data_IF_938747442620
#
_entry.id   IF_938747442620
#
_cell.length_a   1.000
_cell.length_b   1.000
_cell.length_c   1.000
_cell.angle_alpha   90.00
_cell.angle_beta   90.00
_cell.angle_gamma   90.00
#
_symmetry.space_group_name_H-M   'P 1'
#
loop_
_entity.id
_entity.type
_entity.pdbx_description
1 polymer ?
#
# COMPACT_ATOMS: atom_id res chain seq x y z
N UNK A 1 57.86 9.11 -39.24
CA UNK A 1 58.09 7.93 -38.60
C UNK A 1 57.69 7.73 -37.18
N UNK A 2 57.16 8.20 -36.17
CA UNK A 2 56.69 7.82 -35.03
C UNK A 2 55.30 7.51 -35.02
N UNK A 3 54.52 7.96 -35.69
CA UNK A 3 52.83 7.34 -35.89
C UNK A 3 52.72 5.92 -36.60
N UNK A 4 53.41 5.49 -37.28
CA UNK A 4 53.74 4.27 -37.82
C UNK A 4 53.90 2.93 -37.00
N UNK A 5 55.06 3.47 -35.92
CA UNK A 5 55.15 2.15 -34.77
C UNK A 5 54.46 2.25 -33.90
N UNK A 6 53.23 2.75 -33.46
CA UNK A 6 52.19 2.92 -32.26
C UNK A 6 51.07 2.17 -33.07
N UNK A 7 50.35 2.12 -34.14
CA UNK A 7 49.90 0.90 -34.85
C UNK A 7 50.16 -0.06 -34.92
N UNK A 8 51.24 -0.48 -35.35
CA UNK A 8 52.28 -1.86 -35.30
C UNK A 8 51.88 -2.70 -33.91
N UNK A 9 52.35 -1.65 -32.97
CA UNK A 9 52.44 -2.83 -31.05
C UNK A 9 50.95 -2.91 -30.87
N UNK A 10 49.93 -1.95 -31.48
CA UNK A 10 48.33 -2.08 -31.31
C UNK A 10 47.68 -3.14 -31.85
N UNK A 11 48.09 -3.78 -33.25
CA UNK A 11 48.00 -4.83 -33.86
C UNK A 11 48.57 -5.85 -33.11
N UNK A 12 49.76 -6.50 -32.69
CA UNK A 12 50.00 -7.53 -32.01
C UNK A 12 49.10 -7.97 -30.92
N UNK A 13 49.14 -6.94 -29.76
CA UNK A 13 48.20 -7.16 -28.81
C UNK A 13 46.74 -7.67 -29.01
N UNK A 14 46.04 -7.23 -30.24
CA UNK A 14 45.13 -7.89 -30.59
C UNK A 14 44.83 -9.72 -31.18
N UNK A 15 45.94 -10.09 -31.86
CA UNK A 15 46.26 -10.91 -31.91
C UNK A 15 46.44 -12.32 -31.38
N UNK A 16 47.32 -12.00 -30.19
CA UNK A 16 47.59 -12.49 -29.11
C UNK A 16 46.07 -13.27 -27.68
N UNK A 17 44.80 -11.81 -27.88
CA UNK A 17 44.21 -12.23 -27.01
C UNK A 17 43.14 -13.27 -27.82
N UNK A 18 42.73 -13.30 -29.32
CA UNK A 18 42.33 -14.00 -30.12
C UNK A 18 42.35 -15.44 -30.16
N UNK A 19 43.74 -15.58 -30.05
CA UNK A 19 44.51 -16.75 -30.13
C UNK A 19 44.53 -17.31 -28.50
N UNK A 20 44.49 -17.13 -27.99
CA UNK A 20 44.00 -17.56 -26.42
C UNK A 20 42.17 -17.80 -26.30
N UNK A 21 41.98 -17.56 -26.84
CA UNK A 21 40.58 -17.74 -26.30
C UNK A 21 40.02 -18.89 -27.77
N UNK A 22 41.33 -19.07 -28.39
CA UNK A 22 40.61 -20.19 -29.48
C UNK A 22 40.76 -21.36 -28.87
N UNK A 23 42.23 -21.40 -27.96
CA UNK A 23 42.54 -22.58 -27.81
C UNK A 23 42.50 -23.36 -26.42
N UNK A 24 41.09 -22.54 -25.54
CA UNK A 24 40.44 -22.67 -24.85
C UNK A 24 38.73 -22.73 -25.42
N UNK A 25 38.36 -22.96 -26.43
CA UNK A 25 37.54 -23.66 -27.12
C UNK A 25 37.70 -25.01 -27.98
N UNK A 26 38.70 -25.42 -28.11
CA UNK A 26 39.58 -26.36 -29.00
C UNK A 26 39.16 -27.81 -28.13
N UNK A 27 39.88 -27.47 -26.15
CA UNK A 27 40.10 -28.84 -25.67
C UNK A 27 39.11 -29.21 -24.84
N UNK A 28 37.77 -29.37 -25.07
CA UNK A 28 36.42 -29.50 -24.41
C UNK A 28 35.91 -30.49 -25.66
N UNK A 29 35.63 -31.48 -25.94
CA UNK A 29 34.84 -32.56 -26.83
C UNK A 29 35.56 -33.94 -26.29
N UNK A 30 35.19 -34.08 -25.02
CA UNK A 30 35.05 -35.64 -24.32
C UNK A 30 35.04 -35.54 -23.06
N UNK A 31 33.52 -35.92 -22.96
CA UNK A 31 32.99 -36.67 -21.96
C UNK A 31 31.40 -36.39 -21.90
N UNK A 32 30.66 -37.16 -23.04
CA UNK A 32 29.08 -36.76 -22.31
C UNK A 32 28.31 -37.23 -21.57
N UNK A 33 27.93 -35.76 -20.55
CA UNK A 33 27.49 -35.81 -19.69
C UNK A 33 26.14 -34.81 -19.74
N UNK A 34 25.42 -35.61 -19.92
CA UNK A 34 24.24 -34.38 -20.13
C UNK A 34 23.99 -33.75 -18.85
N UNK A 35 24.71 -32.40 -19.05
CA UNK A 35 24.38 -31.39 -17.90
C UNK A 35 23.11 -30.89 -17.84
N UNK A 36 22.30 -31.81 -17.06
CA UNK A 36 20.82 -31.09 -16.75
C UNK A 36 20.90 -29.62 -16.56
N UNK A 37 20.47 -28.66 -16.90
CA UNK A 37 20.64 -27.36 -16.68
C UNK A 37 19.13 -27.71 -15.39
N UNK A 38 20.54 -27.20 -14.04
CA UNK A 38 20.07 -27.16 -12.81
C UNK A 38 18.78 -25.96 -12.85
N UNK A 39 17.58 -26.35 -13.31
CA UNK A 39 16.26 -25.44 -13.26
C UNK A 39 17.00 -24.46 -11.89
N UNK A 40 17.14 -22.84 -12.05
CA UNK A 40 17.36 -21.86 -11.06
C UNK A 40 15.85 -22.43 -9.87
N UNK A 41 17.10 -22.93 -8.80
CA UNK A 41 16.31 -23.57 -7.37
C UNK A 41 16.48 -22.15 -6.64
N UNK A 42 16.67 -21.18 -7.07
CA UNK A 42 16.84 -19.71 -6.20
C UNK A 42 15.27 -19.55 -5.53
N UNK A 43 15.27 -19.79 -4.43
CA UNK A 43 14.17 -19.22 -3.41
C UNK A 43 13.67 -17.22 -3.62
N UNK A 44 12.55 -17.04 -4.02
CA UNK A 44 12.21 -15.66 -4.35
C UNK A 44 12.12 -15.41 -3.70
N UNK A 45 11.79 -13.80 -3.36
CA UNK A 45 10.88 -13.33 -2.10
C UNK A 45 10.48 -11.53 -2.60
N UNK A 46 9.31 -11.47 -2.21
CA UNK A 46 8.96 -9.98 -2.35
C UNK A 46 8.50 -9.62 -0.91
N UNK A 47 8.73 -8.40 -0.53
CA UNK A 47 8.69 -7.95 0.51
C UNK A 47 7.11 -6.86 0.02
N UNK A 48 5.68 -6.82 0.24
CA UNK A 48 4.61 -5.80 0.26
C UNK A 48 4.72 -5.19 1.85
N UNK A 49 4.30 -3.99 1.40
CA UNK A 49 4.13 -3.32 2.66
C UNK A 49 2.59 -2.75 2.20
N UNK A 50 2.15 -2.52 3.13
CA UNK A 50 0.38 -1.81 3.06
C UNK A 50 0.00 -0.70 4.25
N UNK A 51 -1.15 0.05 4.52
CA UNK A 51 -1.59 1.23 5.48
C UNK A 51 -2.55 1.38 4.85
N UNK A 52 -3.31 1.70 5.77
CA UNK A 52 -4.70 2.10 6.26
C UNK A 52 -5.06 3.76 5.71
N UNK A 53 -6.13 4.22 6.33
CA UNK A 53 -6.75 5.35 5.63
C UNK A 53 -5.47 6.49 5.61
N UNK A 54 -5.81 6.70 4.22
CA UNK A 54 -4.67 8.27 3.95
C UNK A 54 -5.89 9.06 3.74
N UNK A 55 -6.79 9.83 4.86
CA UNK A 55 -7.22 10.65 4.77
C UNK A 55 -7.09 12.23 4.89
N UNK A 56 -7.39 12.79 3.90
CA UNK A 56 -7.01 14.25 3.87
C UNK A 56 -8.19 15.03 4.35
N UNK A 57 -8.28 15.35 5.78
CA UNK A 57 -9.22 16.64 5.91
C UNK A 57 -8.26 17.81 5.86
N UNK A 58 -9.66 18.81 6.35
CA UNK A 58 -9.26 20.13 5.92
C UNK A 58 -7.95 20.50 6.53
N UNK A 59 -8.23 20.50 7.81
CA UNK A 59 -6.60 20.63 8.42
C UNK A 59 -5.34 20.54 8.17
N UNK A 60 -5.32 19.48 7.56
CA UNK A 60 -4.55 18.54 6.81
C UNK A 60 -3.90 19.61 5.82
N UNK A 61 -4.66 19.93 4.29
CA UNK A 61 -4.17 20.87 3.50
C UNK A 61 -3.95 22.26 3.80
N UNK A 62 -4.76 22.31 4.74
CA UNK A 62 -4.21 24.34 5.14
C UNK A 62 -2.39 23.94 6.10
N UNK A 63 -2.39 23.23 6.70
CA UNK A 63 -1.11 23.18 7.29
C UNK A 63 -0.44 22.86 6.10
N UNK A 64 -0.15 21.81 5.04
CA UNK A 64 0.06 21.78 3.75
C UNK A 64 0.26 22.78 3.09
N UNK A 65 -0.79 23.68 2.84
CA UNK A 65 -0.46 25.45 1.66
C UNK A 65 0.36 25.66 2.68
N UNK A 66 1.42 26.28 1.33
CA UNK A 66 2.68 27.16 1.67
C UNK A 66 2.20 28.65 0.79
N UNK A 67 3.04 29.41 0.95
CA UNK A 67 2.75 31.12 1.12
C UNK A 67 2.37 31.67 -0.36
N UNK A 68 2.75 30.81 -1.35
CA UNK A 68 3.10 30.99 -2.53
C UNK A 68 1.00 29.98 -3.64
N UNK A 69 0.81 29.56 -2.41
CA UNK A 69 -1.05 28.83 -2.50
C UNK A 69 -0.49 27.41 -3.13
N UNK A 70 0.99 26.35 -3.10
CA UNK A 70 0.81 25.19 -3.17
C UNK A 70 0.60 24.52 -2.84
N UNK A 71 0.47 23.24 -2.37
CA UNK A 71 0.80 22.13 -1.24
C UNK A 71 1.78 21.53 -1.39
N UNK A 72 1.90 21.40 -0.15
CA UNK A 72 3.22 20.11 0.08
C UNK A 72 2.95 19.66 1.42
N UNK A 73 2.98 17.72 1.05
CA UNK A 73 2.70 16.72 2.03
C UNK A 73 3.40 15.76 2.37
N UNK A 74 4.77 16.29 1.41
CA UNK A 74 5.90 15.47 2.29
C UNK A 74 6.85 15.71 3.78
N UNK A 75 6.34 16.56 4.47
CA UNK A 75 6.40 16.94 6.08
C UNK A 75 5.84 15.87 6.98
N UNK A 76 4.46 15.13 6.15
CA UNK A 76 3.67 14.17 7.02
C UNK A 76 4.30 12.78 6.81
N UNK A 77 4.57 12.28 5.79
CA UNK A 77 5.71 11.50 5.62
C UNK A 77 7.00 11.21 5.85
N UNK A 78 7.59 11.95 6.52
CA UNK A 78 9.40 12.10 6.51
C UNK A 78 9.20 11.04 7.91
N UNK A 79 8.89 10.55 8.28
CA UNK A 79 9.29 9.21 9.14
C UNK A 79 9.02 8.07 8.66
N UNK A 80 7.84 7.97 7.89
CA UNK A 80 7.89 6.54 7.57
C UNK A 80 7.92 6.42 6.28
N UNK A 81 8.72 7.56 5.14
CA UNK A 81 8.85 6.90 3.86
C UNK A 81 10.15 5.84 3.66
N UNK A 82 10.76 5.80 4.71
CA UNK A 82 12.22 4.81 4.52
C UNK A 82 11.64 3.59 4.61
N UNK A 83 10.23 2.92 5.42
CA UNK A 83 9.83 2.04 5.79
C UNK A 83 9.08 1.38 4.22
N UNK A 84 8.46 2.58 3.68
CA UNK A 84 7.72 2.37 2.17
C UNK A 84 8.40 2.31 1.26
N UNK A 85 9.87 2.74 0.88
CA UNK A 85 11.08 3.14 -0.02
C UNK A 85 11.34 1.78 0.28
N UNK A 86 11.63 1.02 1.63
CA UNK A 86 12.24 -0.09 1.92
C UNK A 86 11.63 -1.02 1.28
N UNK A 87 10.80 -1.16 0.82
CA UNK A 87 9.53 -2.19 0.17
C UNK A 87 9.61 -2.76 -1.41
N UNK A 88 9.80 -3.72 -1.74
CA UNK A 88 9.65 -3.98 -3.20
C UNK A 88 8.27 -3.77 -3.84
N UNK A 89 6.92 -3.99 -3.05
CA UNK A 89 5.89 -3.09 -3.43
C UNK A 89 5.21 -2.48 -2.32
N UNK A 90 4.58 -1.59 -2.71
CA UNK A 90 3.83 -0.35 -1.61
C UNK A 90 2.44 -0.14 -2.01
N UNK A 91 1.57 -0.27 -0.96
CA UNK A 91 0.33 -0.42 -1.48
C UNK A 91 -0.57 0.40 -0.24
N UNK A 92 -1.10 1.86 -1.09
CA UNK A 92 -1.79 3.11 0.00
C UNK A 92 -3.44 3.03 -0.34
N UNK A 93 -3.78 2.95 0.95
CA UNK A 93 -5.28 3.44 0.63
C UNK A 93 -5.56 4.90 0.79
N UNK A 94 -6.06 5.49 -0.24
CA UNK A 94 -6.36 6.75 -0.37
C UNK A 94 -7.77 7.03 0.17
N UNK A 95 -8.48 7.70 1.37
CA UNK A 95 -9.61 7.56 1.28
C UNK A 95 -9.88 9.29 1.02
N UNK A 96 -11.18 8.73 0.24
CA UNK A 96 -11.46 10.56 -0.20
C UNK A 96 -11.30 11.04 -2.31
N UNK A 97 -11.63 12.21 -2.59
CA UNK A 97 -11.44 12.42 -4.31
C UNK A 97 -10.28 13.50 -4.08
N UNK A 98 -9.81 13.53 -5.75
CA UNK A 98 -8.87 14.45 -6.26
C UNK A 98 -10.21 14.90 -7.29
N UNK A 99 -10.64 16.46 -6.98
CA UNK A 99 -11.23 16.93 -8.67
C UNK A 99 -11.25 18.31 -8.67
N UNK A 100 -10.62 18.53 -9.92
CA UNK A 100 -11.12 20.29 -10.33
C UNK A 100 -11.87 21.03 -10.64
N UNK A 101 -13.16 20.06 -10.31
CA UNK A 101 -14.53 20.58 -10.77
C UNK A 101 -15.39 20.89 -9.39
N UNK A 102 -14.99 20.88 -8.17
CA UNK A 102 -15.28 20.61 -7.02
C UNK A 102 -14.16 21.69 -5.97
N UNK A 103 -14.91 22.72 -5.45
CA UNK A 103 -14.09 23.31 -4.44
C UNK A 103 -12.86 21.88 -3.64
N UNK A 104 -12.11 22.41 -2.28
CA UNK A 104 -11.42 21.68 -1.64
C UNK A 104 -12.10 21.57 -0.78
N UNK A 105 -12.44 19.92 -0.33
CA UNK A 105 -13.14 19.91 1.30
C UNK A 105 -12.69 18.70 2.00
N UNK A 106 -12.87 18.68 3.10
CA UNK A 106 -12.63 17.60 4.15
C UNK A 106 -14.22 17.07 4.64
N UNK A 107 -13.90 16.61 5.64
CA UNK A 107 -15.90 15.82 5.92
C UNK A 107 -16.99 17.01 6.03
N UNK A 108 -17.82 16.61 5.29
CA UNK A 108 -17.97 15.33 4.98
C UNK A 108 -18.09 15.06 3.67
N UNK A 109 -17.06 15.28 2.75
CA UNK A 109 -17.43 15.35 1.26
C UNK A 109 -15.88 15.92 0.90
N UNK A 110 -14.82 14.86 1.12
CA UNK A 110 -13.42 15.13 0.65
C UNK A 110 -12.97 15.54 -1.08
N UNK A 111 -12.22 15.98 -1.03
CA UNK A 111 -12.03 16.86 -2.45
C UNK A 111 -10.66 17.12 -1.61
N UNK A 112 -9.47 16.38 -1.95
CA UNK A 112 -7.83 16.77 -1.99
C UNK A 112 -6.93 17.59 -2.66
N UNK A 113 -6.28 18.47 -2.67
CA UNK A 113 -5.47 19.00 -3.39
C UNK A 113 -4.40 17.88 -4.17
N UNK A 114 -4.57 18.49 -5.80
CA UNK A 114 -3.66 17.25 -6.30
C UNK A 114 -2.61 16.82 -5.95
N UNK A 115 -1.28 17.71 -5.39
CA UNK A 115 -0.23 17.39 -4.97
C UNK A 115 -0.26 16.38 -3.46
N UNK A 116 -1.15 16.07 -3.21
CA UNK A 116 -1.14 14.84 -2.45
C UNK A 116 -0.74 13.63 -3.43
N UNK A 117 -0.98 13.32 -4.21
CA UNK A 117 -0.81 12.50 -5.70
C UNK A 117 0.59 12.56 -5.46
N UNK A 118 1.41 13.55 -5.60
CA UNK A 118 2.79 13.86 -5.82
C UNK A 118 3.92 13.32 -4.65
N UNK A 119 2.85 13.98 -3.51
CA UNK A 119 3.68 13.29 -2.49
C UNK A 119 3.58 11.38 -2.12
N UNK A 120 1.99 11.34 -2.62
CA UNK A 120 2.16 9.49 -2.58
C UNK A 120 3.04 9.02 -3.58
N UNK A 121 3.25 9.31 -4.41
CA UNK A 121 4.48 8.91 -5.90
C UNK A 121 5.90 8.94 -4.83
N UNK A 122 6.17 10.47 -4.46
CA UNK A 122 7.61 10.80 -3.83
C UNK A 122 7.68 9.79 -2.56
N UNK A 123 7.16 9.32 -2.18
CA UNK A 123 7.32 8.39 -1.14
C UNK A 123 7.46 6.76 -1.48
N UNK A 124 7.53 6.58 -2.26
CA UNK A 124 7.57 5.43 -3.33
C UNK A 124 6.48 4.45 -3.01
N UNK A 125 5.11 5.00 -3.31
CA UNK A 125 4.40 3.99 -3.48
C UNK A 125 4.07 3.60 -4.94
N UNK A 126 3.77 2.60 -4.73
CA UNK A 126 3.46 1.89 -6.84
C UNK A 126 2.01 1.65 -6.92
N UNK A 127 1.27 1.50 -5.93
CA UNK A 127 -0.47 0.80 -6.16
C UNK A 127 -1.13 1.64 -4.79
N UNK A 128 -2.16 2.37 -5.54
CA UNK A 128 -3.36 3.10 -4.79
C UNK A 128 -4.97 2.23 -4.52
N UNK A 129 -5.32 2.16 -3.50
CA UNK A 129 -6.65 1.51 -3.41
C UNK A 129 -6.97 2.76 -3.10
N UNK A 130 -8.32 2.47 -4.10
CA UNK A 130 -9.35 3.60 -4.28
C UNK A 130 -10.93 3.59 -3.90
N UNK A 131 -11.36 1.88 -3.15
CA UNK A 131 -12.23 1.06 -2.85
C UNK A 131 -12.86 1.71 -1.64
N UNK A 132 -13.13 2.89 -1.33
CA UNK A 132 -13.69 3.60 -0.44
C UNK A 132 -15.18 4.10 -0.51
N UNK A 133 -15.60 4.90 0.67
CA UNK A 133 -17.02 5.59 1.06
C UNK A 133 -17.33 6.61 0.35
N UNK A 134 -15.48 7.24 0.17
CA UNK A 134 -15.80 8.68 -0.38
C UNK A 134 -15.02 8.82 -1.44
N UNK A 135 -15.33 7.63 -2.20
CA UNK A 135 -14.55 7.63 -3.82
C UNK A 135 -16.00 8.10 -4.54
N UNK A 136 -17.03 8.70 -4.52
CA UNK A 136 -17.88 9.41 -5.08
C UNK A 136 -18.09 11.01 -4.58
N UNK A 137 -17.34 11.76 -3.69
CA UNK A 137 -17.71 12.46 -2.88
C UNK A 137 -17.69 13.53 -3.63
N UNK A 138 -17.01 13.83 -4.90
CA UNK A 138 -17.16 14.51 -5.93
C UNK A 138 -17.49 13.72 -7.39
N UNK A 139 -18.67 12.94 -7.01
CA UNK A 139 -19.64 12.37 -8.39
C UNK A 139 -18.96 11.64 -8.77
N UNK A 140 -19.07 10.75 -10.16
CA UNK A 140 -18.68 10.05 -11.29
C UNK A 140 -16.99 10.50 -11.38
N UNK A 141 -17.23 12.11 -12.11
CA UNK A 141 -15.91 13.07 -12.24
C UNK A 141 -15.33 12.65 -11.74
N UNK A 142 -15.12 13.46 -10.30
CA UNK A 142 -13.98 13.22 -9.53
C UNK A 142 -12.92 11.63 -9.12
N UNK A 143 -14.21 10.40 -9.33
CA UNK A 143 -13.96 9.32 -9.69
C UNK A 143 -12.67 9.18 -10.66
N UNK A 144 -13.52 9.46 -11.54
CA UNK A 144 -12.52 9.25 -12.87
C UNK A 144 -11.34 9.94 -12.81
N UNK A 145 -11.19 11.58 -12.23
CA UNK A 145 -10.21 12.28 -12.17
C UNK A 145 -9.31 11.99 -11.15
N UNK A 146 -9.65 11.72 -10.32
CA UNK A 146 -8.78 10.49 -9.35
C UNK A 146 -7.70 9.26 -9.57
N UNK A 147 -8.49 8.73 -10.39
CA UNK A 147 -7.94 7.76 -10.78
C UNK A 147 -6.92 8.20 -12.30
N UNK A 148 -7.58 9.27 -12.77
CA UNK A 148 -6.14 9.97 -14.02
C UNK A 148 -5.15 10.69 -13.61
N UNK A 149 -5.53 11.14 -11.80
CA UNK A 149 -4.19 12.21 -11.44
C UNK A 149 -3.34 11.03 -10.82
N UNK A 150 -3.34 10.02 -10.56
CA UNK A 150 -2.49 9.02 -9.71
C UNK A 150 -1.91 8.10 -10.87
N UNK A 151 -2.80 7.69 -12.19
CA UNK A 151 -1.85 7.21 -13.17
C UNK A 151 -0.93 8.26 -13.81
N UNK A 152 -1.32 9.48 -14.33
CA UNK A 152 -0.21 10.28 -14.39
C UNK A 152 0.70 10.37 -14.07
N UNK A 153 0.83 10.09 -13.01
CA UNK A 153 2.01 9.76 -12.06
C UNK A 153 2.93 8.71 -11.67
N UNK A 154 2.34 7.67 -13.11
CA UNK A 154 3.05 6.46 -12.63
C UNK A 154 2.33 5.78 -11.48
N UNK A 155 1.80 5.78 -10.75
CA UNK A 155 0.64 4.95 -9.92
C UNK A 155 -0.19 4.45 -10.67
N UNK A 156 -0.36 3.05 -10.02
CA UNK A 156 -1.43 2.03 -10.51
C UNK A 156 -2.58 2.27 -9.37
N UNK A 157 -3.99 2.29 -9.74
CA UNK A 157 -5.27 2.18 -8.82
C UNK A 157 -5.71 0.98 -8.78
N UNK A 158 -6.32 0.45 -7.88
CA UNK A 158 -7.59 -0.50 -7.95
C UNK A 158 -8.65 -0.10 -7.19
N UNK A 159 -9.76 -1.36 -7.09
CA UNK A 159 -10.62 -0.58 -6.68
C UNK A 159 -11.73 0.04 -7.26
N UNK A 160 -11.52 0.45 -8.59
CA UNK A 160 -12.31 1.55 -9.49
C UNK A 160 -12.45 0.99 -10.79
N UNK A 161 -13.06 0.92 -11.34
CA UNK A 161 -13.20 0.98 -12.96
C UNK A 161 -13.00 2.18 -13.46
N UNK A 162 -12.37 3.10 -13.92
CA UNK A 162 -12.54 4.64 -14.00
C UNK A 162 -12.60 4.74 -16.28
N UNK A 163 -11.77 3.62 -16.88
CA UNK A 163 -11.74 3.89 -17.61
C UNK A 163 -12.81 3.03 -19.11
N UNK A 164 -12.83 1.42 -18.41
CA UNK A 164 -13.79 0.05 -18.68
C UNK A 164 -14.24 -0.02 -17.44
N UNK A 165 -15.59 -1.20 -18.47
CA UNK A 165 -16.31 -1.24 -17.28
C UNK A 165 -15.72 -2.53 -16.67
N UNK A 166 -16.42 -2.65 -15.35
CA UNK A 166 -16.12 -3.69 -14.20
C UNK A 166 -15.39 -5.23 -14.81
N UNK A 167 -16.49 -6.03 -15.90
CA UNK A 167 -16.51 -6.85 -16.45
C UNK A 167 -15.44 -7.01 -17.19
N UNK A 168 -14.49 -5.81 -18.11
CA UNK A 168 -14.20 -6.04 -18.95
C UNK A 168 -12.42 -5.96 -18.59
N UNK A 169 -12.59 -5.13 -17.49
CA UNK A 169 -11.12 -4.53 -16.65
C UNK A 169 -10.32 -6.27 -15.88
N UNK A 170 -9.45 -6.06 -16.02
CA UNK A 170 -8.43 -6.48 -15.86
C UNK A 170 -8.06 -7.12 -14.79
N UNK A 171 -7.98 -7.83 -13.75
CA UNK A 171 -7.49 -7.68 -12.44
C UNK A 171 -5.86 -6.58 -12.40
N UNK A 172 -5.43 -6.18 -11.35
CA UNK A 172 -4.08 -5.52 -11.53
C UNK A 172 -3.14 -6.44 -10.66
N UNK A 173 -2.24 -6.78 -11.72
CA UNK A 173 -1.19 -7.78 -11.37
C UNK A 173 0.26 -7.31 -11.32
N UNK A 174 1.34 -7.23 -10.30
CA UNK A 174 2.24 -6.42 -10.12
C UNK A 174 3.05 -7.97 -10.39
N UNK A 175 3.95 -7.45 -11.02
CA UNK A 175 5.35 -8.89 -10.70
C UNK A 175 6.75 -8.01 -10.23
N UNK A 176 6.61 -8.63 -9.04
CA UNK A 176 8.04 -8.49 -8.33
C UNK A 176 8.73 -9.39 -7.77
N UNK A 177 10.14 -9.22 -8.36
CA UNK A 177 10.75 -10.49 -8.06
C UNK A 177 10.95 -12.04 -8.72
N UNK A 178 9.80 -11.92 -9.72
CA UNK A 178 9.17 -12.84 -10.52
C UNK A 178 8.10 -13.53 -9.46
N UNK A 179 7.72 -12.85 -8.43
CA UNK A 179 6.65 -13.28 -7.96
C UNK A 179 5.37 -12.33 -8.28
N UNK A 180 4.15 -13.29 -8.80
CA UNK A 180 3.03 -12.36 -9.43
C UNK A 180 2.12 -12.00 -8.71
N UNK A 181 1.82 -11.31 -8.53
CA UNK A 181 0.79 -10.32 -6.89
C UNK A 181 -0.35 -9.59 -7.77
N UNK A 182 -1.46 -10.48 -7.36
CA UNK A 182 -2.78 -10.13 -7.52
C UNK A 182 -3.33 -8.85 -6.80
N UNK A 183 -3.67 -7.63 -6.83
CA UNK A 183 -4.34 -6.96 -6.32
C UNK A 183 -5.47 -6.68 -6.81
N UNK A 184 -6.54 -6.90 -5.57
CA UNK A 184 -8.38 -6.39 -5.41
C UNK A 184 -8.36 -5.57 -4.41
N UNK A 185 -9.35 -4.91 -4.30
CA UNK A 185 -10.34 -3.88 -3.79
C UNK A 185 -11.76 -3.93 -3.93
N UNK A 186 -12.68 -3.91 -2.48
CA UNK A 186 -13.82 -3.56 -2.75
C UNK A 186 -14.32 -2.67 -1.67
N UNK A 187 -15.41 -1.79 -1.43
CA UNK A 187 -16.07 -1.33 -0.59
C UNK A 187 -17.39 -1.21 -0.62
N UNK A 188 -17.93 -1.05 0.90
CA UNK A 188 -19.14 -1.60 0.93
C UNK A 188 -20.33 -0.79 1.16
N UNK A 189 -20.16 0.38 0.39
CA UNK A 189 -21.41 1.46 0.12
C UNK A 189 -20.32 2.90 -0.24
N UNK A 190 -20.79 3.84 -0.47
CA UNK A 190 -20.56 4.80 -1.27
C UNK A 190 -21.07 6.88 -0.30
N UNK A 191 -21.40 6.23 0.93
CA UNK A 191 -22.56 7.37 1.80
C UNK A 191 -24.02 8.02 1.05
N UNK A 192 -24.50 7.11 0.34
CA UNK A 192 -25.29 7.19 -0.17
C UNK A 192 -25.24 8.31 -1.97
N UNK A 193 -23.73 8.53 -1.99
CA UNK A 193 -23.83 9.52 -3.29
C UNK A 193 -23.82 8.28 -4.57
N UNK A 194 -23.98 7.38 -4.36
CA UNK A 194 -24.18 6.56 -5.57
C UNK A 194 -26.07 6.52 -6.04
N UNK A 195 -26.77 6.90 -5.29
CA UNK A 195 -28.23 7.27 -5.38
C UNK A 195 -27.99 8.37 -6.73
N UNK A 196 -26.88 9.07 -7.14
CA UNK A 196 -26.69 10.00 -8.03
C UNK A 196 -25.97 9.43 -9.11
N UNK A 197 -26.14 8.27 -9.39
CA UNK A 197 -25.59 7.11 -10.52
C UNK A 197 -26.76 6.83 -10.97
N UNK A 198 -26.52 6.31 -12.70
CA UNK A 198 -27.43 5.22 -13.60
C UNK A 198 -26.88 4.25 -12.67
N UNK A 199 -27.85 3.12 -12.78
CA UNK A 199 -27.58 1.40 -12.86
C UNK A 199 -26.47 0.84 -13.46
N UNK A 200 -26.43 1.38 -14.68
CA UNK A 200 -25.12 1.19 -15.55
C UNK A 200 -24.06 1.55 -14.94
N UNK A 201 -23.54 3.25 -14.55
CA UNK A 201 -23.19 3.81 -14.06
C UNK A 201 -22.24 2.79 -13.21
N UNK A 202 -22.83 2.87 -11.82
CA UNK A 202 -22.78 1.60 -10.47
C UNK A 202 -22.22 0.37 -11.03
N UNK A 203 -22.65 -0.46 -11.74
CA UNK A 203 -22.31 -1.88 -12.03
C UNK A 203 -21.16 -1.76 -12.70
N UNK A 204 -20.48 -0.61 -13.78
CA UNK A 204 -19.54 -0.64 -14.19
C UNK A 204 -18.23 0.15 -13.70
N UNK A 205 -18.53 0.99 -12.79
CA UNK A 205 -17.39 1.51 -11.99
C UNK A 205 -17.26 1.01 -10.66
N UNK A 206 -17.97 0.55 -9.90
CA UNK A 206 -17.95 0.33 -8.53
C UNK A 206 -17.06 -1.27 -8.47
N UNK A 207 -16.61 -1.27 -7.21
CA UNK A 207 -16.39 -2.62 -6.59
C UNK A 207 -16.73 -2.54 -5.24
N UNK A 208 -18.34 -2.99 -5.37
CA UNK A 208 -18.70 -3.01 -4.54
C UNK A 208 -18.66 -4.59 -3.75
N UNK A 209 -18.97 -4.81 -2.42
CA UNK A 209 -19.13 -6.11 -1.72
C UNK A 209 -19.89 -7.23 -2.19
N UNK A 210 -19.89 -7.46 -3.81
CA UNK A 210 -20.91 -8.82 -4.39
C UNK A 210 -20.38 -9.85 -4.14
N UNK A 211 -20.75 -10.70 -3.26
CA UNK A 211 -20.17 -11.81 -3.01
C UNK A 211 -19.87 -12.56 -4.29
N UNK A 212 -20.84 -12.47 -5.11
CA UNK A 212 -20.66 -13.43 -6.39
C UNK A 212 -19.68 -12.78 -7.28
N UNK A 213 -19.55 -11.60 -7.69
CA UNK A 213 -18.73 -10.90 -8.53
C UNK A 213 -17.12 -10.87 -7.57
N UNK A 214 -17.08 -10.70 -6.37
CA UNK A 214 -16.05 -10.75 -5.44
C UNK A 214 -14.94 -12.46 -5.81
N UNK A 215 -15.96 -13.31 -5.60
CA UNK A 215 -16.05 -14.86 -5.72
C UNK A 215 -15.00 -14.77 -7.21
N UNK A 216 -15.59 -15.11 -8.17
CA UNK A 216 -15.48 -14.47 -9.42
C UNK A 216 -14.30 -13.85 -9.91
N UNK A 217 -13.69 -12.91 -9.11
CA UNK A 217 -12.52 -12.31 -9.26
C UNK A 217 -11.59 -12.42 -8.66
N UNK A 218 -11.72 -12.92 -7.43
CA UNK A 218 -10.78 -14.01 -6.46
C UNK A 218 -9.99 -14.98 -6.89
N UNK A 219 -11.12 -15.54 -7.46
CA UNK A 219 -11.21 -17.25 -7.79
C UNK A 219 -9.99 -16.65 -9.56
N UNK A 220 -10.16 -15.91 -10.10
CA UNK A 220 -9.93 -15.44 -11.41
C UNK A 220 -8.53 -15.23 -10.85
N UNK A 221 -7.76 -14.40 -9.92
CA UNK A 221 -6.79 -13.42 -9.79
C UNK A 221 -5.93 -14.68 -9.15
N UNK A 222 -6.54 -15.35 -8.68
CA UNK A 222 -5.52 -17.31 -8.03
C UNK A 222 -5.49 -18.39 -9.29
N UNK A 223 -5.83 -17.60 -10.53
CA UNK A 223 -5.53 -19.07 -11.56
C UNK A 223 -4.42 -17.47 -11.87
N UNK A 224 -4.39 -16.71 -12.35
CA UNK A 224 -3.54 -15.43 -13.00
C UNK A 224 -1.99 -15.31 -12.37
N UNK A 225 -2.33 -15.11 -10.76
CA UNK A 225 -1.08 -15.01 -9.86
C UNK A 225 -0.51 -15.72 -9.26
N UNK A 226 0.46 -15.96 -8.95
CA UNK A 226 1.43 -16.57 -7.31
C UNK A 226 0.57 -16.22 -6.21
N UNK A 227 -0.05 -15.03 -5.58
CA UNK A 227 -0.42 -14.91 -4.90
C UNK A 227 -1.72 -13.50 -4.72
N UNK A 228 -2.87 -13.78 -4.17
CA UNK A 228 -3.65 -12.12 -4.25
C UNK A 228 -3.70 -12.25 -2.72
N UNK A 229 -3.37 -10.65 -2.57
CA UNK A 229 -3.70 -9.49 -1.79
C UNK A 229 -5.32 -9.02 -1.97
N UNK A 230 -5.89 -8.72 -1.11
CA UNK A 230 -7.51 -8.24 -1.06
C UNK A 230 -7.85 -7.55 -0.20
N UNK A 231 -7.98 -6.25 -0.22
CA UNK A 231 -8.51 -5.10 0.36
C UNK A 231 -9.96 -5.00 0.59
N UNK A 232 -10.46 -5.35 1.23
CA UNK A 232 -11.89 -4.86 1.45
C UNK A 232 -12.37 -3.56 2.72
N UNK A 233 -13.09 -2.66 2.11
CA UNK A 233 -13.48 -1.58 3.17
C UNK A 233 -14.59 -1.84 3.26
N UNK A 234 -14.64 -2.64 4.73
CA UNK A 234 -15.74 -2.71 5.93
C UNK A 234 -15.68 -2.41 7.01
N UNK A 235 -17.00 -2.51 7.94
CA UNK A 235 -17.25 -2.53 9.14
C UNK A 235 -17.94 -1.58 10.11
N UNK A 236 -17.67 -1.47 11.48
CA UNK A 236 -18.18 -0.49 11.88
C UNK A 236 -17.38 0.78 12.13
N UNK A 237 -17.73 1.65 11.86
CA UNK A 237 -16.72 3.02 12.54
C UNK A 237 -15.90 3.17 14.10
N UNK A 238 -14.87 3.35 14.47
CA UNK A 238 -14.37 3.42 15.68
C UNK A 238 -14.75 2.09 16.97
N UNK A 239 -15.52 1.31 16.00
CA UNK A 239 -15.30 0.19 16.83
C UNK A 239 -13.87 -0.99 16.78
N UNK A 240 -13.60 -1.75 17.90
CA UNK A 240 -12.32 -2.29 17.97
C UNK A 240 -12.46 -3.79 17.38
N UNK A 241 -13.29 -4.18 17.31
CA UNK A 241 -14.33 -5.54 17.29
C UNK A 241 -14.88 -5.59 15.70
N UNK A 242 -14.20 -6.85 15.19
CA UNK A 242 -14.90 -6.82 13.71
C UNK A 242 -16.21 -7.36 14.09
N UNK A 243 -17.33 -7.06 13.12
CA UNK A 243 -18.43 -7.44 13.02
C UNK A 243 -18.21 -9.12 12.45
N UNK A 244 -19.78 -9.99 13.00
CA UNK A 244 -19.51 -11.63 12.81
C UNK A 244 -19.75 -11.72 10.76
N UNK A 245 -20.59 -10.34 10.25
CA UNK A 245 -20.76 -10.10 9.07
C UNK A 245 -19.13 -10.17 8.39
N UNK A 246 -18.78 -9.25 8.53
CA UNK A 246 -16.77 -8.91 8.45
C UNK A 246 -15.91 -9.85 8.63
N UNK A 247 -16.15 -10.93 9.44
CA UNK A 247 -15.32 -11.79 9.99
C UNK A 247 -15.90 -12.76 8.95
N UNK A 248 -17.36 -13.42 8.74
CA UNK A 248 -17.34 -14.29 7.50
C UNK A 248 -17.24 -13.96 6.11
N UNK A 249 -17.17 -12.24 5.99
CA UNK A 249 -17.18 -12.78 4.63
C UNK A 249 -15.52 -12.85 4.53
N UNK A 250 -14.36 -11.86 5.29
CA UNK A 250 -13.43 -12.13 4.95
C UNK A 250 -12.57 -13.36 5.03
N UNK A 251 -13.23 -14.57 6.19
CA UNK A 251 -13.09 -15.76 5.62
C UNK A 251 -13.37 -16.16 4.30
N UNK A 252 -14.49 -16.09 3.73
CA UNK A 252 -14.80 -16.64 2.22
C UNK A 252 -13.73 -16.06 1.33
N UNK A 253 -13.28 -14.57 1.47
CA UNK A 253 -12.51 -14.25 0.61
C UNK A 253 -10.99 -15.27 0.44
N UNK A 254 -10.36 -15.59 1.82
CA UNK A 254 -9.73 -17.09 2.13
C UNK A 254 -10.25 -17.98 1.21
N UNK A 255 -11.29 -18.45 1.51
CA UNK A 255 -11.92 -19.71 0.92
C UNK A 255 -11.67 -19.37 -0.92
N UNK A 256 -12.56 -18.43 -1.60
CA UNK A 256 -12.33 -18.04 -2.46
C UNK A 256 -10.61 -18.12 -2.97
N UNK A 257 -9.42 -17.70 -2.55
CA UNK A 257 -8.21 -17.71 -2.96
C UNK A 257 -7.38 -16.90 -2.77
N UNK A 258 -8.28 -15.74 -1.80
CA UNK A 258 -7.00 -14.98 -0.84
C UNK A 258 -5.70 -14.87 0.01
N UNK A 259 -4.64 -15.08 0.05
CA UNK A 259 -3.63 -15.08 0.78
C UNK A 259 -3.77 -14.16 1.89
N UNK A 260 -3.77 -12.77 1.20
CA UNK A 260 -3.87 -11.91 2.25
C UNK A 260 -5.10 -11.08 2.03
N UNK A 261 -5.43 -10.66 3.53
CA UNK A 261 -7.11 -9.62 3.26
C UNK A 261 -6.15 -8.37 4.48
N UNK A 262 -6.45 -7.17 4.01
CA UNK A 262 -6.12 -5.92 4.20
C UNK A 262 -7.20 -4.91 4.52
N UNK A 263 -7.84 -5.41 5.52
CA UNK A 263 -8.98 -4.61 5.60
C UNK A 263 -8.86 -3.02 5.83
N UNK A 264 -10.17 -1.78 5.95
CA UNK A 264 -10.41 -0.62 6.15
C UNK A 264 -11.89 -0.44 6.94
N UNK A 265 -12.14 1.11 6.86
CA UNK A 265 -13.22 1.88 7.12
C UNK A 265 -13.75 2.14 8.22
N UNK A 266 -13.20 1.02 9.76
CA UNK A 266 -13.06 1.44 11.28
C UNK A 266 -12.88 2.65 11.43
N UNK A 267 -11.52 3.30 10.85
CA UNK A 267 -10.63 3.94 10.96
C UNK A 267 -9.86 3.98 12.20
N UNK A 268 -9.74 2.89 12.89
CA UNK A 268 -9.31 2.15 14.15
C UNK A 268 -8.60 0.50 13.99
N UNK A 269 -7.94 0.47 14.31
CA UNK A 269 -7.01 -0.88 14.33
C UNK A 269 -7.96 -1.67 14.99
N UNK A 270 -8.73 -2.75 13.96
CA UNK A 270 -9.35 -4.34 14.40
C UNK A 270 -8.48 -5.77 14.36
N UNK A 271 -8.42 -6.55 15.21
CA UNK A 271 -7.67 -7.14 15.40
C UNK A 271 -6.57 -8.28 14.34
N UNK A 272 -6.12 -9.21 14.37
CA UNK A 272 -5.57 -9.50 13.52
C UNK A 272 -5.61 -11.19 13.35
N UNK A 273 -5.82 -12.17 12.45
CA UNK A 273 -5.92 -13.51 12.58
C UNK A 273 -5.15 -14.24 11.46
N UNK A 274 -4.40 -15.58 11.77
CA UNK A 274 -4.02 -16.03 11.02
C UNK A 274 -4.98 -17.63 10.60
N UNK A 275 -5.13 -17.38 9.32
CA UNK A 275 -5.96 -18.91 8.97
C UNK A 275 -5.45 -20.19 8.17
N UNK A 276 -5.17 -21.13 8.45
CA UNK A 276 -4.87 -22.26 7.78
C UNK A 276 -5.56 -23.01 7.04
N UNK A 277 -5.27 -23.21 5.57
CA UNK A 277 -6.31 -23.16 4.74
C UNK A 277 -4.90 -24.11 3.62
N UNK A 278 -5.44 -25.54 3.27
CA UNK A 278 -4.59 -26.53 2.32
C UNK A 278 -3.15 -26.74 2.75
N UNK A 279 -2.81 -26.57 3.76
CA UNK A 279 -1.80 -27.45 4.49
C UNK A 279 -0.22 -25.56 4.76
N UNK A 280 -1.00 -24.39 4.10
CA UNK A 280 -0.72 -23.25 4.25
C UNK A 280 -1.23 -22.44 5.33
N UNK A 281 -0.59 -21.49 6.09
CA UNK A 281 -0.94 -19.68 6.34
C UNK A 281 -1.50 -19.04 5.59
N UNK A 282 -2.58 -17.92 6.16
CA UNK A 282 -3.50 -17.15 5.21
C UNK A 282 -3.22 -15.88 6.17
N UNK A 283 -3.53 -15.16 5.48
CA UNK A 283 -3.68 -13.95 6.65
C UNK A 283 -4.60 -12.53 6.98
N UNK A 284 -5.31 -12.43 7.81
CA UNK A 284 -6.52 -11.50 7.89
C UNK A 284 -5.64 -10.11 8.92
N UNK A 285 -6.17 -8.81 8.25
CA UNK A 285 -6.35 -7.92 9.38
C UNK A 285 -7.74 -7.01 8.98
N UNK A 286 -8.30 -7.22 10.21
CA UNK A 286 -9.40 -7.15 9.90
C UNK A 286 -9.77 -5.36 9.99
N UNK A 287 -8.94 -4.65 10.40
CA UNK A 287 -8.92 -3.12 10.10
C UNK A 287 -7.26 -2.75 10.06
N UNK A 288 -6.70 -1.97 9.54
CA UNK A 288 -5.28 -1.23 9.48
C UNK A 288 -5.42 0.23 10.24
N UNK A 289 -6.40 0.67 10.65
CA UNK A 289 -6.43 2.10 11.12
C UNK A 289 -6.24 3.12 10.58
N UNK A 290 -6.73 4.83 10.78
CA UNK A 290 -5.85 5.68 10.08
C UNK A 290 -4.45 5.64 9.53
N UNK A 291 -3.81 5.87 8.82
CA UNK A 291 -2.29 6.57 8.98
C UNK A 291 -2.35 7.64 8.66
N UNK A 292 -3.19 8.65 7.95
CA UNK A 292 -3.04 10.29 8.40
C UNK A 292 -4.35 10.75 8.07
N UNK A 293 -4.73 11.35 9.20
CA UNK A 293 -5.86 11.97 9.63
C UNK A 293 -5.79 13.11 10.42
N UNK A 294 -7.41 13.72 10.31
CA UNK A 294 -7.33 14.71 11.52
C UNK A 294 -8.53 14.36 12.87
N UNK A 295 -8.29 13.14 12.62
CA UNK A 295 -9.42 12.58 14.04
C UNK A 295 -8.24 12.26 15.33
N UNK A 296 -7.93 13.02 16.12
CA UNK A 296 -7.16 12.96 17.19
C UNK A 296 -8.12 12.70 18.32
N UNK A 297 -7.19 12.51 19.66
CA UNK A 297 -7.34 12.18 20.88
C UNK A 297 -8.80 13.20 21.05
N UNK A 298 -7.60 14.64 21.00
CA UNK A 298 -8.46 16.16 21.32
C UNK A 298 -10.27 16.34 20.75
N UNK A 299 -10.27 15.53 19.90
CA UNK A 299 -11.36 15.52 18.92
C UNK A 299 -12.16 14.82 18.84
N UNK A 300 -11.82 13.59 18.66
CA UNK A 300 -12.55 11.99 19.22
C UNK A 300 -13.18 12.29 20.51
N UNK A 301 -12.47 12.47 21.58
CA UNK A 301 -12.63 11.96 22.63
C UNK A 301 -12.44 10.60 22.71
N UNK A 302 -11.35 10.00 21.86
CA UNK A 302 -10.95 8.73 21.47
C UNK A 302 -9.59 8.89 20.78
N UNK A 303 -8.33 7.93 21.02
CA UNK A 303 -7.22 7.79 21.37
C UNK A 303 -6.99 7.04 19.97
N UNK A 304 -8.10 5.99 19.44
CA UNK A 304 -7.15 4.84 18.53
C UNK A 304 -7.68 5.78 17.48
N UNK A 305 -8.47 6.44 16.81
CA UNK A 305 -8.32 7.04 15.45
C UNK A 305 -7.11 7.56 15.16
N UNK A 306 -6.29 8.29 15.81
CA UNK A 306 -4.99 8.49 15.84
C UNK A 306 -4.07 7.62 15.09
N UNK A 307 -4.32 6.34 15.56
CA UNK A 307 -3.38 5.45 15.15
C UNK A 307 -3.73 3.88 14.18
N UNK A 308 -2.78 3.59 13.87
CA UNK A 308 -2.82 2.70 12.39
C UNK A 308 -1.76 1.92 12.60
N UNK A 309 -1.66 1.11 11.54
CA UNK A 309 -0.57 -0.10 10.99
C UNK A 309 -0.07 0.28 9.83
N UNK A 310 1.25 -0.19 9.68
CA UNK A 310 1.88 -0.21 8.45
C UNK A 310 2.04 -1.82 8.35
N UNK A 311 1.42 -2.53 7.71
CA UNK A 311 1.44 -4.09 7.40
C UNK A 311 2.78 -4.84 6.44
N UNK A 312 3.55 -5.19 6.73
CA UNK A 312 4.69 -5.45 6.29
C UNK A 312 4.59 -7.59 5.88
N UNK A 313 4.71 -7.60 4.49
CA UNK A 313 4.30 -9.71 4.47
C UNK A 313 5.50 -9.57 3.30
N UNK A 314 5.64 -10.52 3.77
CA UNK A 314 6.92 -11.21 2.49
C UNK A 314 6.52 -12.59 2.10
N UNK A 315 6.07 -12.87 1.29
CA UNK A 315 6.13 -13.78 -0.33
C UNK A 315 7.02 -14.37 -0.47
N UNK A 316 7.03 -15.82 -0.55
CA UNK A 316 8.56 -16.69 -0.71
C UNK A 316 7.72 -17.95 -1.60
N UNK A 317 8.76 -17.64 -2.72
CA UNK A 317 8.56 -18.67 -4.15
C UNK A 317 9.74 -19.69 -4.30
N UNK A 318 9.37 -21.24 -3.69
CA UNK A 318 10.32 -22.07 -4.18
C UNK A 318 9.65 -22.80 -4.98
N UNK A 319 10.37 -22.92 -5.89
CA UNK A 319 9.81 -23.56 -7.58
C UNK A 319 8.29 -23.07 -7.77
N UNK A 320 7.25 -24.14 -7.88
CA UNK A 320 6.33 -23.72 -8.22
C UNK A 320 5.11 -23.28 -7.73
N UNK A 321 5.58 -22.92 -5.88
CA UNK A 321 4.93 -22.91 -4.80
C UNK A 321 5.13 -21.41 -4.56
N UNK A 322 3.87 -20.36 -3.81
CA UNK A 322 4.47 -19.21 -3.90
C UNK A 322 3.70 -19.31 -1.88
N UNK A 323 4.19 -19.12 -0.94
CA UNK A 323 3.62 -18.92 0.54
C UNK A 323 3.81 -17.59 0.93
N UNK A 324 3.17 -17.29 2.16
CA UNK A 324 3.33 -15.96 3.05
C UNK A 324 4.40 -16.70 3.96
N UNK A 325 5.39 -16.02 3.92
CA UNK A 325 6.69 -16.23 4.39
C UNK A 325 7.10 -15.62 6.57
N UNK A 326 6.76 -13.89 5.68
CA UNK A 326 6.52 -13.48 7.27
C UNK A 326 5.34 -12.78 7.31
N UNK A 327 4.60 -12.41 8.35
CA UNK A 327 3.81 -10.86 8.55
C UNK A 327 4.23 -10.30 10.07
N UNK A 328 4.17 -8.73 9.50
CA UNK A 328 4.53 -8.19 10.63
C UNK A 328 3.36 -6.83 10.63
N UNK A 329 2.92 -6.60 11.57
CA UNK A 329 2.57 -5.08 12.12
C UNK A 329 3.10 -4.31 12.30
N UNK A 330 3.35 -3.03 12.15
CA UNK A 330 4.15 -1.84 13.03
C UNK A 330 3.33 -0.89 13.11
N UNK A 331 3.36 -0.73 14.16
CA UNK A 331 2.72 0.48 14.81
C UNK A 331 2.66 1.96 14.50
N UNK A 332 1.80 2.63 14.37
CA UNK A 332 2.04 3.35 13.50
C UNK A 332 0.97 4.92 14.52
N UNK A 333 1.45 6.13 14.67
CA UNK A 333 0.70 7.41 14.99
C UNK A 333 0.48 8.46 14.66
N UNK A 334 -0.12 8.89 14.76
CA UNK A 334 -0.50 10.55 13.65
C UNK A 334 0.14 11.47 14.72
N UNK A 335 1.59 11.77 15.02
CA UNK A 335 2.03 12.89 15.64
C UNK A 335 1.40 14.16 15.29
N UNK A 336 0.92 15.14 16.15
CA UNK A 336 0.25 16.47 16.01
C UNK A 336 1.21 17.08 16.57
N UNK A 337 1.61 18.61 16.59
CA UNK A 337 1.92 19.34 17.28
C UNK A 337 1.53 20.72 16.62
N UNK A 338 1.18 21.88 17.62
CA UNK A 338 0.63 22.87 17.30
C UNK A 338 2.14 23.54 16.39
N UNK A 339 1.78 24.44 15.46
CA UNK A 339 2.89 25.03 14.54
C UNK A 339 2.89 26.56 14.43
N UNK A 340 1.37 27.22 15.47
CA UNK A 340 1.47 28.96 15.61
C UNK A 340 1.10 28.99 14.71
N UNK A 341 0.46 28.70 13.31
CA UNK A 341 -0.50 29.26 12.24
C UNK A 341 -1.79 28.89 13.11
N UNK A 342 -2.97 29.75 12.02
CA UNK A 342 -4.23 29.95 12.10
C UNK A 342 -4.48 29.78 11.38
N UNK A 343 -6.07 29.31 10.75
CA UNK A 343 -7.09 29.71 9.66
C UNK A 343 -8.25 30.04 10.03
N UNK A 344 -9.32 30.83 9.70
CA UNK A 344 -10.43 31.44 10.64
C UNK A 344 -10.51 31.79 12.05
N UNK A 345 -9.22 31.48 13.08
CA UNK A 345 -9.49 31.52 14.08
C UNK A 345 -8.93 30.00 14.77
N UNK A 346 -9.02 29.17 13.74
CA UNK A 346 -8.81 27.68 14.16
C UNK A 346 -7.21 27.20 14.33
N UNK A 347 -7.00 26.67 15.30
CA UNK A 347 -5.21 26.51 14.92
C UNK A 347 -5.12 25.45 13.90
N UNK A 348 -3.58 25.57 13.74
CA UNK A 348 -3.33 24.61 12.98
C UNK A 348 -2.25 23.77 13.44
N UNK A 349 -1.75 22.47 12.87
CA UNK A 349 -0.86 21.88 13.34
C UNK A 349 -0.09 21.17 12.75
N UNK A 350 1.28 20.80 12.63
CA UNK A 350 2.25 19.93 11.98
C UNK A 350 1.99 18.61 12.07
N UNK A 351 1.79 17.48 11.03
CA UNK A 351 1.24 16.05 11.30
C UNK A 351 2.58 15.64 10.82
N UNK A 352 2.73 14.93 11.43
CA UNK A 352 3.88 13.19 10.91
C UNK A 352 3.24 12.06 11.12
N UNK A 353 3.59 11.40 10.43
CA UNK A 353 3.67 9.57 10.62
C UNK A 353 4.87 8.91 11.11
N UNK A 354 4.05 8.35 12.62
CA UNK A 354 5.31 8.10 13.11
C UNK A 354 5.03 6.51 13.17
N UNK A 355 6.29 5.28 12.75
CA UNK A 355 6.36 4.31 12.85
C UNK A 355 6.95 4.50 14.06
N UNK A 356 6.21 3.21 15.22
CA UNK A 356 6.71 3.81 16.64
C UNK A 356 7.71 2.75 16.96
N UNK A 357 8.29 1.43 16.14
CA UNK A 357 9.69 1.42 16.33
C UNK A 357 10.75 2.28 16.52
N UNK A 358 10.98 3.49 15.69
CA UNK A 358 11.82 4.29 15.43
C UNK A 358 11.69 5.40 16.57
N UNK A 359 10.86 5.22 17.71
CA UNK A 359 10.63 6.06 18.60
C UNK A 359 10.07 5.34 20.39
N UNK A 360 10.03 3.76 20.21
CA UNK A 360 10.34 3.32 21.18
C UNK A 360 11.89 3.35 22.26
N UNK A 361 11.48 2.97 23.07
CA UNK A 361 12.84 2.38 23.80
C UNK A 361 14.12 1.60 23.01
N UNK A 362 15.25 2.14 22.49
CA UNK A 362 16.47 1.95 21.73
C UNK A 362 15.80 2.10 20.20
N UNK A 363 14.32 3.06 19.93
CA UNK A 363 14.64 3.68 18.60
C UNK A 363 15.36 4.64 18.27
N UNK A 364 15.31 4.68 16.78
CA UNK A 364 16.55 5.45 16.67
C UNK A 364 16.36 7.35 16.25
N UNK A 365 15.21 7.25 16.48
CA UNK A 365 14.52 8.78 16.60
C UNK A 365 13.56 9.37 17.97
N UNK A 366 14.12 8.12 19.03
CA UNK A 366 13.87 8.73 20.72
C UNK A 366 14.06 9.81 21.06
N UNK A 367 15.19 10.35 20.57
CA UNK A 367 15.79 11.34 21.56
C UNK A 367 15.18 12.49 20.84
N UNK A 368 14.77 12.48 19.88
CA UNK A 368 13.65 13.70 19.08
C UNK A 368 12.74 14.20 19.69
N UNK A 369 11.79 13.13 20.94
CA UNK A 369 10.97 13.26 21.50
C UNK A 369 10.85 14.00 22.94
N UNK A 370 9.95 14.98 23.18
CA UNK A 370 9.73 15.15 25.10
C UNK A 370 9.39 14.01 25.58
N UNK A 371 9.20 13.98 26.88
CA UNK A 371 9.09 12.36 27.82
C UNK A 371 7.49 12.80 27.57
N UNK A 372 6.92 13.76 27.49
CA UNK A 372 5.31 13.50 27.07
C UNK A 372 5.19 12.53 26.26
N UNK A 373 5.44 13.14 25.02
CA UNK A 373 5.93 12.01 23.43
C UNK A 373 6.14 10.74 23.78
N UNK A 374 7.34 10.73 24.55
CA UNK A 374 7.96 9.33 24.85
C UNK A 374 7.28 8.62 25.86
N UNK A 375 6.13 9.09 26.33
CA UNK A 375 5.06 8.64 27.48
C UNK A 375 3.81 7.86 26.74
N UNK A 376 3.59 9.08 25.71
CA UNK A 376 2.81 8.27 24.47
C UNK A 376 3.16 7.25 23.57
N UNK A 377 3.88 7.13 23.25
CA UNK A 377 4.55 6.49 22.27
C UNK A 377 4.49 4.90 22.99
N UNK A 378 5.40 5.26 24.32
CA UNK A 378 5.46 3.56 25.05
C UNK A 378 3.50 3.56 24.88
N UNK A 379 2.96 3.79 25.54
CA UNK A 379 1.32 3.18 25.65
C UNK A 379 0.79 3.08 24.37
N UNK A 380 1.45 3.73 22.85
CA UNK A 380 0.48 3.25 22.25
C UNK A 380 1.34 2.09 21.64
N UNK A 381 2.63 1.89 21.66
CA UNK A 381 3.41 0.77 21.12
C UNK A 381 2.47 -0.48 21.54
N UNK A 382 2.77 -0.27 23.25
CA UNK A 382 1.62 -1.78 23.88
C UNK A 382 0.42 -2.02 24.05
N UNK A 383 -0.31 -1.12 23.64
CA UNK A 383 -1.78 -1.05 22.91
C UNK A 383 -1.89 -1.72 21.97
N UNK A 384 -1.63 -1.45 20.90
CA UNK A 384 -1.72 -1.32 19.61
C UNK A 384 -0.88 -2.78 19.48
N UNK A 385 -0.11 -3.14 19.75
CA UNK A 385 0.90 -4.49 20.17
C UNK A 385 0.06 -5.97 20.73
N UNK A 386 -0.79 -5.34 21.70
CA UNK A 386 -1.63 -6.16 22.46
C UNK A 386 -2.94 -6.23 21.96
N UNK A 387 -3.24 -5.40 20.87
CA UNK A 387 -4.75 -5.34 20.52
C UNK A 387 -4.47 -6.01 19.12
N UNK A 388 -3.87 -5.63 18.28
CA UNK A 388 -3.41 -6.59 17.00
C UNK A 388 -3.40 -8.21 17.37
N UNK A 389 -2.43 -8.34 18.44
CA UNK A 389 -2.91 -9.17 18.71
C UNK A 389 -2.15 -10.84 17.44
N UNK A 390 -0.86 -10.35 16.84
CA UNK A 390 -0.47 -11.09 15.82
C UNK A 390 0.06 -12.07 16.11
N UNK A 391 -0.64 -13.32 15.76
CA UNK A 391 0.65 -14.49 15.61
C UNK A 391 0.66 -15.13 14.57
N UNK A 392 2.53 -15.01 13.78
CA UNK A 392 2.80 -15.52 13.17
C UNK A 392 3.94 -16.28 13.28
N UNK A 393 4.31 -17.37 13.76
CA UNK A 393 5.55 -17.85 14.14
C UNK A 393 5.48 -18.73 12.51
#
# INVERSE_FOLDING_TARGET
MRKILVYMLGLLSISGIIFSCIYFLTASDKEGGILKKDSDSSVKTARVVANGDILIHDALYYTAKKEDGSYDFNPFFEYVKPWIEGADLAIGDFEGTISDRSPLGGYPLFNAPVQIADTIKDVGYDVVDLAHNHILDTGLYGLKYTDKVFKDRGLDTVGIHADKKRSEDKILIKEVNGIKIAILAYAYGYNGMDANLTAEDRTNHLSDLDEEKMKEEIQRAEKEADVTVVMPQMGVEYKLEPTEEQKALYHKMIEWGADVVFGGHPHVIEPAETVEKDGDKKFIIYSMGNFVSNQRMERMENKWPERGLLMDVTFEKSKDKTTVKTVKAHPTLVYSKLNGRNINGAPLYDYKIMVLEDFINGGKLRDQLDDKMKEKVDISYKEITEHVNLKWE
#
